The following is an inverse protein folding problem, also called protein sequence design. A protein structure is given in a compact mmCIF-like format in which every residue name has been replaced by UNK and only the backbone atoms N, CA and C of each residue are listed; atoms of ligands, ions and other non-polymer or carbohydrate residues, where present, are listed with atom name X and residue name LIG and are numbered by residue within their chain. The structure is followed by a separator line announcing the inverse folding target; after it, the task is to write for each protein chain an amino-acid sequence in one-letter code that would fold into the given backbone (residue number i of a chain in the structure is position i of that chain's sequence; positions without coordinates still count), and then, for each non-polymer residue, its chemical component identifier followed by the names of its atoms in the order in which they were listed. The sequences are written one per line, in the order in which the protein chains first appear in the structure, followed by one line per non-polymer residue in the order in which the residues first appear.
data_IF_466923071566
#
_entry.id   IF_466923071566
#
_cell.length_a   1.000
_cell.length_b   1.000
_cell.length_c   1.000
_cell.angle_alpha   90.00
_cell.angle_beta   90.00
_cell.angle_gamma   90.00
#
_symmetry.space_group_name_H-M   'P 1'
#
loop_
_entity.id
_entity.type
_entity.pdbx_description
1 polymer ?
#
# COMPACT_ATOMS: atom_id res chain seq x y z
N UNK A 1 52.14 39.05 -31.66
CA UNK A 1 50.76 38.07 -32.08
C UNK A 1 50.45 37.33 -30.69
N UNK A 2 49.68 38.21 -30.32
CA UNK A 2 48.74 37.89 -29.13
C UNK A 2 47.77 37.01 -28.98
N UNK A 3 48.06 35.52 -28.84
CA UNK A 3 46.81 34.37 -28.67
C UNK A 3 45.92 34.94 -27.50
N UNK A 4 44.98 35.23 -27.82
CA UNK A 4 43.05 35.16 -27.02
C UNK A 4 43.47 33.70 -26.20
N UNK A 5 43.11 34.17 -25.71
CA UNK A 5 42.77 32.60 -23.75
C UNK A 5 41.18 33.13 -24.19
N UNK A 6 40.74 31.69 -24.38
CA UNK A 6 39.34 31.44 -24.70
C UNK A 6 38.82 31.30 -22.97
N UNK A 7 38.51 32.16 -22.40
CA UNK A 7 37.39 32.17 -21.13
C UNK A 7 36.38 30.94 -21.03
N UNK A 8 36.94 30.08 -20.46
CA UNK A 8 35.91 28.93 -19.81
C UNK A 8 34.84 29.91 -19.42
N UNK A 9 33.64 29.49 -20.24
CA UNK A 9 32.15 29.28 -19.31
C UNK A 9 32.33 28.21 -18.16
N UNK A 10 31.78 28.66 -17.47
CA UNK A 10 30.67 27.83 -16.42
C UNK A 10 30.02 26.95 -16.96
N UNK A 11 30.09 25.59 -17.35
CA UNK A 11 28.83 24.79 -17.40
C UNK A 11 27.92 24.94 -16.76
N UNK A 12 26.52 24.91 -16.75
CA UNK A 12 25.29 25.10 -15.82
C UNK A 12 25.32 23.73 -14.79
N UNK A 13 24.91 23.81 -13.86
CA UNK A 13 25.32 23.01 -12.45
C UNK A 13 24.06 21.97 -12.99
N UNK A 14 24.03 20.91 -13.12
CA UNK A 14 23.25 19.78 -13.16
C UNK A 14 23.28 18.89 -12.48
N UNK A 15 23.99 19.34 -11.29
CA UNK A 15 24.47 18.18 -10.37
C UNK A 15 23.09 18.23 -9.03
N UNK A 16 22.43 19.43 -8.95
CA UNK A 16 21.28 19.32 -7.64
C UNK A 16 20.24 18.74 -7.91
N UNK A 17 19.64 18.29 -8.90
CA UNK A 17 18.59 17.64 -8.87
C UNK A 17 18.29 16.36 -8.99
N UNK A 18 19.45 15.79 -9.31
CA UNK A 18 19.28 14.00 -9.25
C UNK A 18 20.41 13.62 -8.20
N UNK A 19 20.42 14.46 -7.26
CA UNK A 19 20.79 14.39 -5.94
C UNK A 19 19.44 14.10 -4.68
N UNK A 20 18.88 14.86 -5.07
CA UNK A 20 17.22 14.80 -4.00
C UNK A 20 16.36 14.22 -4.36
N UNK A 21 16.94 13.62 -5.42
CA UNK A 21 15.31 12.74 -6.15
C UNK A 21 15.57 11.23 -5.09
N UNK A 22 16.73 10.22 -5.30
CA UNK A 22 16.84 9.38 -4.14
C UNK A 22 16.61 9.60 -3.09
N UNK A 23 16.79 10.76 -2.48
CA UNK A 23 16.82 11.04 -0.57
C UNK A 23 15.09 10.79 -0.73
N UNK A 24 14.70 11.78 -1.29
CA UNK A 24 13.19 11.84 -1.51
C UNK A 24 12.30 10.56 -1.76
N UNK A 25 12.79 9.38 -1.96
CA UNK A 25 12.09 8.05 -2.21
C UNK A 25 12.22 7.54 -1.49
N UNK A 26 13.77 7.76 -0.89
CA UNK A 26 13.94 7.14 0.50
C UNK A 26 13.22 7.56 1.87
N UNK A 27 12.93 8.47 1.91
CA UNK A 27 12.14 9.49 2.94
C UNK A 27 10.56 8.98 2.94
N UNK A 28 10.19 8.29 1.51
CA UNK A 28 8.73 8.14 1.40
C UNK A 28 8.73 6.40 1.63
N UNK A 29 6.87 6.23 2.60
CA UNK A 29 6.87 4.64 3.28
C UNK A 29 7.02 3.60 1.78
N UNK A 30 7.14 2.65 1.69
CA UNK A 30 7.84 1.55 0.90
C UNK A 30 6.09 1.37 0.52
N UNK A 31 5.36 1.19 -0.19
CA UNK A 31 3.84 0.23 -0.10
C UNK A 31 3.56 -0.42 -1.09
N UNK A 32 3.14 -1.16 -0.91
CA UNK A 32 2.26 -2.40 -1.83
C UNK A 32 0.70 -1.90 -1.91
N UNK A 33 0.39 -2.72 -2.87
CA UNK A 33 -1.14 -2.70 -3.77
C UNK A 33 -1.44 -4.40 -3.23
N UNK A 34 -2.40 -4.24 -2.73
CA UNK A 34 -3.58 -5.44 -2.46
C UNK A 34 -4.45 -5.38 -3.07
N UNK A 35 -5.02 -6.54 -3.60
CA UNK A 35 -6.27 -7.06 -4.48
C UNK A 35 -7.15 -8.45 -4.33
N UNK A 36 -7.79 -8.34 -4.73
CA UNK A 36 -8.64 -9.59 -4.37
C UNK A 36 -9.88 -9.69 -5.80
N UNK A 37 -10.25 -10.56 -6.13
CA UNK A 37 -11.46 -10.95 -6.99
C UNK A 37 -12.08 -12.10 -6.60
N UNK A 38 -13.08 -12.50 -5.87
CA UNK A 38 -13.76 -13.83 -5.69
C UNK A 38 -14.39 -14.28 -6.72
N UNK A 39 -14.49 -15.98 -7.00
CA UNK A 39 -15.00 -16.35 -7.93
C UNK A 39 -16.58 -16.27 -7.81
N UNK A 40 -17.31 -16.06 -6.80
CA UNK A 40 -18.52 -15.42 -6.42
C UNK A 40 -19.12 -14.53 -6.70
N UNK A 41 -18.14 -13.50 -7.55
CA UNK A 41 -18.54 -11.73 -7.32
C UNK A 41 -18.35 -11.68 -9.61
N UNK A 42 -18.97 -12.90 -9.81
CA UNK A 42 -18.80 -13.29 -11.65
C UNK A 42 -19.89 -11.95 -12.49
N UNK A 43 -20.78 -11.19 -12.27
CA UNK A 43 -21.23 -10.44 -12.67
C UNK A 43 -21.18 -9.14 -12.54
N UNK A 44 -20.99 -8.09 -11.33
CA UNK A 44 -20.90 -6.92 -10.84
C UNK A 44 -19.70 -6.26 -10.53
N UNK A 45 -18.72 -7.18 -10.12
CA UNK A 45 -17.37 -6.35 -9.76
C UNK A 45 -16.70 -5.90 -10.69
N UNK A 46 -15.77 -4.95 -10.71
CA UNK A 46 -14.73 -3.92 -10.84
C UNK A 46 -13.41 -5.00 -11.19
N UNK A 47 -13.28 -5.26 -12.57
CA UNK A 47 -12.12 -5.60 -12.56
C UNK A 47 -10.69 -5.37 -11.67
N UNK A 48 -9.63 -6.36 -11.74
CA UNK A 48 -8.23 -6.42 -11.31
C UNK A 48 -7.71 -5.16 -11.75
N UNK A 49 -7.92 -4.95 -13.06
CA UNK A 49 -7.16 -3.37 -13.29
C UNK A 49 -7.82 -2.12 -12.95
N UNK A 50 -9.17 -1.82 -12.66
CA UNK A 50 -9.42 -0.33 -12.56
C UNK A 50 -9.50 -0.63 -10.75
N UNK A 51 -9.64 -1.92 -9.90
CA UNK A 51 -8.51 -1.56 -8.74
C UNK A 51 -7.46 -1.08 -8.18
N UNK A 52 -6.31 -1.70 -9.50
CA UNK A 52 -4.94 -1.44 -9.03
C UNK A 52 -4.78 -0.04 -9.73
N UNK A 53 -5.74 0.13 -10.40
CA UNK A 53 -5.46 1.93 -11.10
C UNK A 53 -6.02 2.84 -10.00
N UNK A 54 -6.88 2.57 -9.34
CA UNK A 54 -8.02 3.32 -8.34
C UNK A 54 -6.51 3.81 -7.09
N UNK A 55 -5.70 2.05 -6.94
CA UNK A 55 -5.47 2.62 -5.80
C UNK A 55 -3.25 2.95 -6.10
N UNK A 56 -3.18 2.62 -7.27
CA UNK A 56 -1.75 3.29 -7.61
C UNK A 56 -1.74 4.85 -7.99
N UNK A 57 -3.09 5.08 -8.51
CA UNK A 57 -3.51 6.68 -8.57
C UNK A 57 -3.25 7.20 -7.26
N UNK A 58 -4.18 6.41 -5.97
CA UNK A 58 -3.99 7.25 -4.66
C UNK A 58 -2.37 6.73 -4.23
N UNK A 59 -1.90 6.11 -4.43
CA UNK A 59 -0.28 6.34 -4.08
C UNK A 59 0.25 7.24 -4.95
N UNK A 60 0.43 7.48 -6.06
CA UNK A 60 0.85 8.40 -6.80
C UNK A 60 0.88 10.06 -6.34
N UNK A 61 -0.76 10.32 -6.07
CA UNK A 61 -0.83 11.56 -5.22
C UNK A 61 -0.31 12.18 -4.01
N UNK A 62 -0.17 11.02 -3.16
CA UNK A 62 0.85 11.08 -2.05
C UNK A 62 2.06 11.07 -1.70
N UNK A 63 1.97 12.18 -0.83
CA UNK A 63 4.07 12.71 -0.70
C UNK A 63 4.71 11.52 0.19
N UNK A 64 3.46 11.18 0.98
CA UNK A 64 4.37 9.68 1.61
C UNK A 64 4.73 8.29 1.52
N UNK A 65 3.78 8.14 0.25
CA UNK A 65 4.30 6.74 -0.03
C UNK A 65 5.01 6.46 -1.37
N UNK A 66 5.72 5.32 -1.45
CA UNK A 66 6.52 5.31 -2.36
C UNK A 66 5.98 3.84 -2.95
N UNK A 67 5.14 3.52 -4.34
CA UNK A 67 4.74 2.24 -4.89
C UNK A 67 6.22 1.06 -5.17
N UNK A 68 5.85 -0.02 -4.80
CA UNK A 68 7.11 -0.98 -4.78
C UNK A 68 6.47 -2.51 -5.29
N UNK A 69 5.30 -2.99 -5.16
CA UNK A 69 5.09 -3.92 -5.61
C UNK A 69 3.69 -4.27 -5.90
N UNK A 70 2.68 -4.88 -6.58
CA UNK A 70 1.55 -5.19 -6.63
C UNK A 70 1.02 -7.03 -6.10
N UNK A 71 0.05 -7.08 -5.72
CA UNK A 71 -0.02 -8.81 -5.01
C UNK A 71 -1.46 -8.62 -5.33
N UNK A 72 -1.99 -9.82 -6.00
CA UNK A 72 -3.48 -9.62 -6.65
C UNK A 72 -3.80 -11.09 -6.22
N UNK A 73 -4.37 -11.88 -5.45
CA UNK A 73 -5.05 -13.03 -5.50
C UNK A 73 -6.37 -12.92 -6.14
N UNK A 74 -6.57 -14.09 -7.26
CA UNK A 74 -7.85 -14.08 -8.20
C UNK A 74 -8.28 -15.17 -7.88
N UNK A 75 -9.56 -15.74 -7.82
CA UNK A 75 -10.17 -17.03 -7.82
C UNK A 75 -10.31 -17.91 -6.07
N UNK A 76 -9.90 -16.96 -5.38
CA UNK A 76 -10.21 -17.59 -3.87
C UNK A 76 -11.18 -17.04 -2.77
N UNK A 77 -11.49 -17.66 -1.77
CA UNK A 77 -12.98 -17.08 -1.65
C UNK A 77 -12.19 -15.84 -0.58
N UNK A 78 -12.78 -14.84 -0.22
CA UNK A 78 -12.86 -13.57 0.58
C UNK A 78 -12.55 -14.74 2.10
N UNK A 79 -12.81 -15.90 2.46
CA UNK A 79 -13.06 -15.86 3.74
C UNK A 79 -11.63 -16.81 4.37
N UNK A 80 -10.67 -17.31 3.37
CA UNK A 80 -9.47 -17.80 3.72
C UNK A 80 -8.14 -17.00 3.20
N UNK A 81 -7.51 -17.05 4.29
CA UNK A 81 -6.47 -16.10 4.20
C UNK A 81 -5.19 -17.00 3.49
N UNK A 82 -5.21 -18.42 3.18
CA UNK A 82 -4.59 -19.25 2.51
C UNK A 82 -4.04 -18.50 0.86
N UNK A 83 -4.01 -17.74 0.64
CA UNK A 83 -3.90 -16.96 -0.61
C UNK A 83 -2.56 -16.49 -1.40
N UNK A 84 -1.91 -17.16 -2.30
CA UNK A 84 -0.36 -16.92 -2.77
C UNK A 84 0.29 -15.83 -2.92
N UNK A 85 -0.50 -14.65 -3.05
CA UNK A 85 -0.06 -13.24 -3.23
C UNK A 85 -0.10 -12.61 -1.64
N UNK A 86 -1.22 -13.17 -1.06
CA UNK A 86 -0.99 -12.46 0.46
C UNK A 86 0.15 -13.57 1.40
N UNK A 87 0.16 -14.22 1.13
CA UNK A 87 1.50 -15.32 1.76
C UNK A 87 2.56 -14.31 1.08
N UNK A 88 3.06 -14.20 -0.12
CA UNK A 88 4.33 -13.28 -0.94
C UNK A 88 3.96 -11.65 -0.14
N UNK A 89 2.89 -11.25 0.05
CA UNK A 89 3.13 -10.12 0.40
C UNK A 89 3.83 -9.96 1.96
N UNK A 90 2.88 -11.01 2.69
CA UNK A 90 3.27 -11.33 4.20
C UNK A 90 4.74 -11.37 4.34
N UNK A 91 5.70 -12.10 3.61
CA UNK A 91 6.79 -12.65 3.66
C UNK A 91 7.43 -11.31 3.39
N UNK A 92 7.46 -10.16 2.28
CA UNK A 92 7.74 -8.92 2.10
C UNK A 92 7.16 -7.65 3.03
N UNK A 93 6.81 -8.25 3.92
CA UNK A 93 6.39 -7.58 4.84
C UNK A 93 7.31 -7.27 5.99
N UNK A 94 7.33 -8.93 6.53
CA UNK A 94 8.23 -8.98 7.35
C UNK A 94 9.96 -9.37 7.14
N UNK A 95 10.45 -9.05 5.97
CA UNK A 95 11.49 -8.60 5.75
C UNK A 95 11.65 -6.85 5.73
N UNK A 96 10.99 -6.36 5.84
CA UNK A 96 10.40 -5.03 6.05
C UNK A 96 11.05 -4.05 4.48
N UNK A 97 10.80 -4.94 3.49
CA UNK A 97 10.90 -4.50 2.16
C UNK A 97 9.29 -3.36 1.96
N UNK A 98 8.29 -3.64 2.57
CA UNK A 98 6.73 -3.05 2.45
C UNK A 98 6.32 -2.74 4.27
N UNK A 99 6.35 -1.13 4.24
CA UNK A 99 5.88 -1.11 5.44
C UNK A 99 4.17 -0.30 5.55
N UNK A 100 3.53 -0.51 4.36
CA UNK A 100 2.31 0.03 3.89
C UNK A 100 1.69 -0.79 2.94
N UNK A 101 0.37 -1.28 3.42
CA UNK A 101 -0.39 -2.18 2.69
C UNK A 101 -1.82 -1.58 2.06
N UNK A 102 -1.66 -0.93 1.01
CA UNK A 102 -2.86 -0.27 0.33
C UNK A 102 -3.93 -1.38 -0.25
N UNK A 103 -5.24 -0.76 -0.20
CA UNK A 103 -5.82 -1.89 -0.34
C UNK A 103 -7.62 -0.76 -1.06
N UNK A 104 -8.04 -1.35 -2.03
CA UNK A 104 -9.49 -0.78 -2.55
C UNK A 104 -10.10 -0.06 -1.11
N UNK A 105 -10.36 -1.19 -0.68
CA UNK A 105 -11.58 -1.42 0.40
C UNK A 105 -11.64 -2.62 1.52
N UNK A 106 -11.84 -2.65 2.45
CA UNK A 106 -11.38 -3.42 3.61
C UNK A 106 -12.03 -4.74 2.91
N UNK A 107 -13.40 -4.79 2.46
CA UNK A 107 -13.61 -5.92 1.64
C UNK A 107 -12.66 -6.82 1.48
N UNK A 108 -11.59 -6.39 0.41
CA UNK A 108 -10.44 -6.72 -0.21
C UNK A 108 -9.59 -7.56 0.44
N UNK A 109 -9.42 -7.39 1.58
CA UNK A 109 -8.31 -7.88 2.63
C UNK A 109 -8.77 -8.74 3.20
N UNK A 110 -10.41 -8.85 3.70
CA UNK A 110 -11.35 -10.07 3.87
C UNK A 110 -12.75 -10.19 4.35
N UNK A 111 -13.18 -11.03 4.02
CA UNK A 111 -14.20 -11.13 4.49
C UNK A 111 -14.84 -11.54 5.75
N UNK A 112 -13.82 -12.46 6.57
CA UNK A 112 -13.57 -12.97 7.47
C UNK A 112 -12.93 -11.90 8.29
N UNK A 113 -14.05 -10.94 9.41
CA UNK A 113 -13.83 -10.16 10.18
C UNK A 113 -13.38 -10.00 11.12
N UNK A 114 -12.94 -11.91 12.07
CA UNK A 114 -12.28 -12.12 12.91
C UNK A 114 -10.68 -11.94 12.33
N UNK A 115 -10.64 -13.19 11.31
CA UNK A 115 -9.39 -12.82 10.94
C UNK A 115 -8.51 -11.56 10.40
N UNK A 116 -9.32 -10.46 9.89
CA UNK A 116 -8.99 -9.39 9.11
C UNK A 116 -8.84 -8.19 10.24
N UNK A 117 -9.62 -8.69 11.61
CA UNK A 117 -9.50 -7.96 12.66
C UNK A 117 -7.88 -8.41 13.51
N UNK A 118 -8.06 -9.40 13.66
CA UNK A 118 -6.68 -10.02 13.91
C UNK A 118 -5.41 -9.21 13.38
N UNK A 119 -5.23 -9.41 12.34
CA UNK A 119 -4.23 -8.95 11.31
C UNK A 119 -4.42 -7.22 11.16
N UNK A 120 -5.39 -6.41 11.26
CA UNK A 120 -5.57 -4.96 11.59
C UNK A 120 -5.04 -4.82 12.86
N UNK A 121 -5.71 -5.15 14.00
CA UNK A 121 -5.36 -4.79 15.34
C UNK A 121 -4.25 -5.12 15.81
N UNK A 122 -3.42 -6.62 15.37
CA UNK A 122 -2.88 -6.77 15.94
C UNK A 122 -1.31 -7.38 15.61
N UNK A 123 -1.56 -7.79 13.93
CA UNK A 123 -0.25 -8.15 13.67
C UNK A 123 0.53 -7.19 12.61
N UNK A 124 -0.49 -6.37 11.76
CA UNK A 124 0.07 -5.12 11.42
C UNK A 124 0.81 -3.87 12.29
N UNK A 125 0.27 -3.46 13.61
CA UNK A 125 0.53 -2.89 14.31
C UNK A 125 2.00 -3.31 15.09
N UNK A 126 2.48 -4.62 14.86
CA UNK A 126 3.19 -5.33 15.71
C UNK A 126 4.41 -5.66 15.08
N UNK A 127 4.09 -5.14 13.40
CA UNK A 127 5.12 -5.73 12.48
C UNK A 127 5.60 -3.89 11.77
N UNK A 128 4.77 -3.10 12.36
CA UNK A 128 4.66 -1.70 11.96
C UNK A 128 4.35 -1.24 10.33
N UNK A 129 3.23 -2.21 10.37
CA UNK A 129 2.81 -2.36 8.93
C UNK A 129 1.40 -1.56 8.98
N UNK A 130 1.56 0.09 8.37
CA UNK A 130 -0.16 1.08 7.88
C UNK A 130 -0.73 0.02 7.01
N UNK A 131 -2.43 0.32 6.96
CA UNK A 131 -2.96 -0.35 6.08
C UNK A 131 -4.05 1.06 5.95
N UNK A 132 -4.15 1.31 4.17
CA UNK A 132 -4.92 2.29 3.81
C UNK A 132 -6.06 1.43 3.33
N UNK A 133 -7.38 1.52 3.24
CA UNK A 133 -8.44 1.44 2.38
C UNK A 133 -8.99 2.70 1.42
N UNK A 134 -8.60 2.73 0.31
CA UNK A 134 -9.15 3.99 -0.27
C UNK A 134 -10.62 4.20 -0.27
N UNK A 135 -10.95 3.79 -1.02
CA UNK A 135 -12.47 3.98 -0.60
C UNK A 135 -13.31 4.02 0.63
N UNK A 136 -13.47 3.40 1.55
CA UNK A 136 -13.19 3.46 3.13
C UNK A 136 -13.14 4.84 3.48
N UNK A 137 -11.92 5.07 3.12
CA UNK A 137 -11.34 6.34 3.61
C UNK A 137 -10.62 6.17 4.78
N UNK A 138 -9.99 4.64 5.11
CA UNK A 138 -9.61 4.10 6.34
C UNK A 138 -8.22 4.57 6.43
N UNK A 139 -7.39 4.82 7.07
CA UNK A 139 -5.95 4.73 7.71
C UNK A 139 -5.40 3.87 9.13
N UNK A 140 -5.35 3.02 9.15
CA UNK A 140 -4.55 2.26 10.29
C UNK A 140 -3.77 3.38 11.55
N UNK A 141 -3.26 4.62 10.65
CA UNK A 141 -2.24 5.30 11.72
C UNK A 141 -3.38 5.99 12.40
N UNK A 142 -5.08 6.48 11.74
CA UNK A 142 -5.73 7.09 12.60
C UNK A 142 -6.79 6.21 13.46
N UNK A 143 -6.59 6.95 15.22
CA UNK A 143 -6.92 6.49 16.04
C UNK A 143 -8.31 6.16 15.89
N UNK A 144 -8.97 7.17 15.51
CA UNK A 144 -10.63 7.46 15.42
C UNK A 144 -11.14 5.64 14.30
N UNK A 145 -10.00 5.58 12.80
CA UNK A 145 -10.61 4.77 12.33
C UNK A 145 -10.10 3.68 12.91
N UNK A 146 -9.33 3.59 13.61
CA UNK A 146 -8.83 2.26 14.57
C UNK A 146 -10.40 2.04 15.56
N UNK A 147 -10.51 2.77 16.23
CA UNK A 147 -11.62 2.69 17.25
C UNK A 147 -13.08 2.42 16.37
N UNK A 148 -13.14 2.72 15.64
CA UNK A 148 -14.73 2.58 14.57
C UNK A 148 -14.87 0.67 14.11
N UNK A 149 -13.68 0.39 13.70
CA UNK A 149 -13.34 -1.05 13.19
C UNK A 149 -13.28 -2.05 14.24
N UNK A 150 -12.73 -1.53 15.35
CA UNK A 150 -12.90 -2.64 17.16
C UNK A 150 -14.03 -2.87 17.11
N UNK A 151 -15.18 -1.44 17.30
CA UNK A 151 -16.60 -1.59 17.76
C UNK A 151 -17.30 -2.75 17.59
N UNK A 152 -17.45 -2.75 15.52
CA UNK A 152 -17.78 -4.01 15.40
C UNK A 152 -17.62 -5.27 15.58
N UNK A 153 -16.40 -5.70 15.26
CA UNK A 153 -15.46 -6.58 15.92
C UNK A 153 -15.76 -7.12 17.20
N UNK A 154 -15.69 -6.54 18.33
CA UNK A 154 -15.99 -6.69 19.54
C UNK A 154 -17.17 -7.31 19.26
N UNK A 155 -18.40 -6.38 18.84
CA UNK A 155 -19.51 -6.82 19.22
C UNK A 155 -20.16 -8.17 18.77
N UNK A 156 -19.31 -9.07 17.63
CA UNK A 156 -19.30 -10.14 16.77
C UNK A 156 -18.82 -10.98 17.88
N UNK A 157 -18.53 -10.75 18.82
CA UNK A 157 -17.53 -11.82 19.62
C UNK A 157 -17.95 -12.23 20.79
N UNK A 158 -18.85 -11.57 21.16
CA UNK A 158 -19.68 -10.55 22.47
C UNK A 158 -21.51 -11.93 22.44
N UNK A 159 -21.57 -11.72 20.97
CA UNK A 159 -22.49 -12.29 20.02
C UNK A 159 -22.85 -13.73 19.99
#
# INVERSE_FOLDING_TARGET
MARKSRKNLPQPEQTAVSVLLPELDEARMPAAIYGRLSVEDDEKEESMETQIALVQDYINRSSELNYVDTYFDNGFTGTNFKRPAFTRLMNDVRQKKIKCIVVKDLSRFGRNYLEAGYYIETVFPFLGVRLIAVTDNFDSTRKEDMESLAFPIRNMVNA
#
